data_IF_659693646974
#
_entry.id   IF_659693646974
#
_cell.length_a   1.000
_cell.length_b   1.000
_cell.length_c   1.000
_cell.angle_alpha   90.00
_cell.angle_beta   90.00
_cell.angle_gamma   90.00
#
_symmetry.space_group_name_H-M   'P 1'
#
loop_
_entity.id
_entity.type
_entity.pdbx_description
1 polymer ?
#
# COMPACT_ATOMS: atom_id res chain seq x y z
N UNK A 1 -1.09 34.32 17.96
CA UNK A 1 0.01 34.64 16.44
C UNK A 1 -0.25 33.12 17.19
N UNK A 2 -0.34 32.70 15.81
CA UNK A 2 -0.14 31.21 15.31
C UNK A 2 0.95 30.82 14.35
N UNK A 3 1.63 29.97 13.93
CA UNK A 3 2.06 29.45 12.90
C UNK A 3 2.27 28.57 12.13
N UNK A 4 2.35 28.46 10.75
CA UNK A 4 1.84 27.21 9.82
C UNK A 4 3.51 27.23 9.00
N UNK A 5 3.53 25.98 8.66
CA UNK A 5 4.77 25.47 7.62
C UNK A 5 4.39 24.59 6.30
N UNK A 6 4.63 25.41 5.08
CA UNK A 6 4.62 24.66 3.93
C UNK A 6 6.32 24.33 3.34
N UNK A 7 5.58 23.06 2.82
CA UNK A 7 7.13 22.30 2.36
C UNK A 7 6.68 22.43 0.85
N UNK A 8 7.65 22.76 0.15
CA UNK A 8 7.05 22.91 -1.48
C UNK A 8 5.48 23.17 -1.96
N UNK A 9 4.89 24.37 -1.26
CA UNK A 9 3.80 24.30 -1.61
C UNK A 9 2.84 23.64 -1.04
N UNK A 10 3.31 22.66 -0.04
CA UNK A 10 2.45 21.81 0.81
C UNK A 10 2.41 22.05 2.24
N UNK A 11 1.14 22.23 2.95
CA UNK A 11 0.97 22.08 4.05
C UNK A 11 1.25 21.03 4.72
N UNK A 12 1.90 20.96 6.54
CA UNK A 12 1.88 19.38 6.87
C UNK A 12 0.70 19.84 7.96
N UNK A 13 0.20 18.47 8.02
CA UNK A 13 -1.26 18.31 8.67
C UNK A 13 -0.79 18.29 10.22
N UNK A 14 -2.40 18.77 10.56
CA UNK A 14 -2.69 19.26 11.92
C UNK A 14 -1.83 18.50 12.89
N UNK A 15 -2.08 17.47 13.23
CA UNK A 15 -1.29 16.57 13.83
C UNK A 15 0.32 16.07 13.89
N UNK A 16 1.05 16.64 13.22
CA UNK A 16 2.46 17.03 12.73
C UNK A 16 3.00 16.96 14.00
N UNK A 17 3.97 15.77 14.20
CA UNK A 17 4.89 16.22 15.79
C UNK A 17 5.28 17.56 15.88
N UNK A 18 5.56 18.20 14.90
CA UNK A 18 6.19 19.85 15.17
C UNK A 18 5.27 20.18 15.74
N UNK A 19 3.79 20.35 15.51
CA UNK A 19 2.62 21.40 15.42
C UNK A 19 2.43 20.84 16.68
N UNK A 20 2.44 19.70 17.75
CA UNK A 20 2.22 18.82 18.60
C UNK A 20 3.12 19.72 19.72
N UNK A 21 4.76 19.45 19.39
CA UNK A 21 5.34 19.88 20.17
C UNK A 21 5.36 21.48 20.62
N UNK A 22 5.01 22.04 19.95
CA UNK A 22 5.05 23.73 19.86
C UNK A 22 3.34 24.18 19.82
N UNK A 23 2.74 23.77 20.13
CA UNK A 23 1.33 23.65 20.19
C UNK A 23 1.11 24.88 19.04
N UNK A 24 1.35 24.39 17.74
CA UNK A 24 1.11 25.99 16.23
C UNK A 24 1.35 27.28 16.94
N UNK A 25 2.16 27.88 17.87
CA UNK A 25 1.97 29.11 18.67
C UNK A 25 3.33 29.37 19.03
N UNK A 26 3.61 31.14 18.82
CA UNK A 26 5.14 31.55 18.84
C UNK A 26 4.96 31.86 19.52
N UNK A 27 4.01 31.61 20.81
CA UNK A 27 4.68 31.90 22.92
C UNK A 27 5.46 30.76 22.45
N UNK A 28 5.40 29.56 22.53
CA UNK A 28 5.61 28.32 22.44
C UNK A 28 7.07 28.00 21.76
N UNK A 29 7.64 28.89 20.94
CA UNK A 29 8.57 28.58 20.15
C UNK A 29 9.12 29.46 19.67
N UNK A 30 10.59 29.74 19.61
CA UNK A 30 11.57 30.56 18.34
C UNK A 30 11.54 30.24 17.02
N UNK A 31 11.75 30.94 16.44
CA UNK A 31 11.94 31.16 15.11
C UNK A 31 13.25 30.15 14.69
N UNK A 32 14.44 30.21 15.86
CA UNK A 32 15.56 29.98 15.42
C UNK A 32 14.94 27.94 16.25
N UNK A 33 14.00 27.71 17.02
CA UNK A 33 13.76 26.46 17.92
C UNK A 33 12.82 25.74 16.69
N UNK A 34 12.32 26.49 15.93
CA UNK A 34 10.83 25.75 15.31
C UNK A 34 12.27 25.44 13.95
N UNK A 35 13.08 26.32 13.39
CA UNK A 35 13.53 25.93 12.16
C UNK A 35 15.06 24.45 12.27
N UNK A 36 15.61 24.67 13.75
CA UNK A 36 16.56 23.35 14.28
C UNK A 36 15.86 22.09 13.96
N UNK A 37 14.30 22.67 14.79
CA UNK A 37 13.59 21.02 14.78
C UNK A 37 13.60 20.67 13.08
N UNK A 38 12.85 21.54 12.36
CA UNK A 38 12.53 21.09 11.30
C UNK A 38 13.69 20.52 10.31
N UNK A 39 14.93 21.21 10.08
CA UNK A 39 16.19 20.63 9.70
C UNK A 39 16.27 19.01 10.27
N UNK A 40 15.68 18.34 11.39
CA UNK A 40 15.71 16.73 11.60
C UNK A 40 14.77 16.31 11.04
N UNK A 41 14.20 16.18 9.87
CA UNK A 41 13.37 16.28 9.08
C UNK A 41 13.52 16.21 7.89
N UNK A 42 13.32 15.04 7.14
CA UNK A 42 13.32 14.86 5.55
C UNK A 42 11.97 14.71 4.98
N UNK A 43 12.15 15.20 3.69
CA UNK A 43 11.05 14.98 2.43
C UNK A 43 10.98 13.36 2.79
N UNK A 44 9.42 13.02 3.04
CA UNK A 44 8.65 11.46 2.80
C UNK A 44 9.19 11.18 1.35
N UNK A 45 9.50 10.13 1.12
CA UNK A 45 9.65 9.46 -0.47
C UNK A 45 8.15 9.30 -0.89
N UNK A 46 7.10 9.37 -0.21
CA UNK A 46 5.67 9.18 -0.93
C UNK A 46 5.49 7.75 -0.96
N UNK A 47 4.33 7.36 -1.90
CA UNK A 47 3.98 5.76 -1.98
C UNK A 47 4.65 5.17 -3.38
N UNK A 48 5.27 4.07 -2.69
CA UNK A 48 5.90 3.10 -3.84
C UNK A 48 5.18 2.65 -5.08
N UNK A 49 4.02 2.13 -4.29
CA UNK A 49 3.44 1.15 -4.87
C UNK A 49 2.23 1.52 -5.85
N UNK A 50 2.21 2.55 -6.10
CA UNK A 50 0.70 3.40 -6.82
C UNK A 50 1.09 3.44 -8.07
N UNK A 51 0.09 3.24 -9.20
CA UNK A 51 -0.24 3.35 -10.54
C UNK A 51 -0.63 4.92 -10.27
N UNK A 52 -0.08 5.68 -12.21
CA UNK A 52 -0.17 6.88 -11.53
C UNK A 52 -2.05 7.23 -12.22
N UNK A 53 -2.77 6.67 -12.29
CA UNK A 53 -4.11 6.48 -12.75
C UNK A 53 -4.94 5.76 -11.20
N UNK A 54 -4.35 5.91 -10.05
CA UNK A 54 -4.84 6.14 -8.79
C UNK A 54 -4.97 7.49 -7.97
N UNK A 55 -3.40 8.31 -8.60
CA UNK A 55 -3.19 9.77 -7.98
C UNK A 55 -3.93 10.75 -8.58
N UNK A 56 -4.41 11.60 -8.13
CA UNK A 56 -5.24 12.75 -8.39
C UNK A 56 -4.69 13.85 -8.03
N UNK A 57 -4.74 14.85 -8.74
CA UNK A 57 -4.04 16.32 -8.24
C UNK A 57 -5.19 17.09 -7.21
N UNK A 58 -4.29 17.34 -6.08
CA UNK A 58 -4.73 17.74 -4.73
C UNK A 58 -5.80 18.89 -4.30
N UNK A 59 -6.51 19.20 -5.56
CA UNK A 59 -7.80 19.74 -5.62
C UNK A 59 -8.64 18.80 -5.31
N UNK A 60 -8.48 17.56 -5.62
CA UNK A 60 -10.17 16.76 -5.54
C UNK A 60 -9.92 16.34 -4.34
N UNK A 61 -10.72 16.96 -3.49
CA UNK A 61 -11.23 16.86 -2.29
C UNK A 61 -11.08 15.47 -1.23
N UNK A 62 -11.50 14.26 -2.39
CA UNK A 62 -12.37 13.14 -1.97
C UNK A 62 -10.70 12.15 -2.46
N UNK A 63 -9.68 12.54 -3.06
CA UNK A 63 -8.57 11.30 -3.32
C UNK A 63 -7.63 11.07 -2.36
N UNK A 64 -7.62 9.52 -1.98
CA UNK A 64 -7.05 9.09 -1.06
C UNK A 64 -5.43 8.96 -1.69
N UNK A 65 -4.92 9.01 -2.72
CA UNK A 65 -3.63 9.50 -3.05
C UNK A 65 -3.48 10.59 -4.30
N UNK A 66 -2.69 11.81 -3.73
CA UNK A 66 -2.09 12.94 -4.23
C UNK A 66 -1.06 13.02 -4.53
N UNK A 67 -1.18 13.99 -5.80
CA UNK A 67 0.20 14.38 -6.19
C UNK A 67 1.01 15.52 -6.12
N UNK A 68 2.16 15.10 -5.49
CA UNK A 68 3.27 16.24 -5.28
C UNK A 68 3.61 16.70 -6.15
N UNK A 69 4.03 17.72 -6.91
CA UNK A 69 5.42 18.35 -7.79
C UNK A 69 6.21 19.23 -7.19
N UNK A 70 7.36 18.68 -6.90
CA UNK A 70 8.33 19.71 -6.40
C UNK A 70 9.78 19.83 -7.28
N UNK A 71 9.43 21.18 -7.91
CA UNK A 71 10.41 21.70 -8.68
C UNK A 71 12.14 21.65 -8.23
N UNK A 72 13.07 20.86 -8.81
CA UNK A 72 14.36 20.88 -8.48
C UNK A 72 14.84 22.00 -8.95
N UNK A 73 15.69 22.65 -8.32
CA UNK A 73 16.87 23.93 -8.45
C UNK A 73 17.45 23.39 -8.91
N UNK A 74 18.52 23.57 -10.52
CA UNK A 74 19.24 23.41 -11.36
C UNK A 74 19.65 24.65 -11.35
N UNK A 75 21.46 24.32 -10.91
CA UNK A 75 22.48 25.15 -10.96
C UNK A 75 22.69 25.92 -12.20
N UNK A 76 22.67 27.69 -12.52
CA UNK A 76 22.54 27.73 -14.30
C UNK A 76 23.68 27.22 -14.76
N UNK A 77 24.62 26.62 -14.25
CA UNK A 77 26.41 26.49 -14.73
C UNK A 77 25.68 24.73 -14.98
N UNK A 78 25.23 23.94 -14.49
CA UNK A 78 25.06 22.49 -14.77
C UNK A 78 23.69 22.32 -15.97
N UNK A 79 23.62 22.93 -16.52
CA UNK A 79 22.57 23.30 -17.82
C UNK A 79 22.48 23.57 -19.02
N UNK A 80 22.93 22.28 -20.07
CA UNK A 80 23.30 22.17 -21.01
C UNK A 80 21.98 22.23 -22.26
N UNK A 81 20.67 22.77 -21.45
CA UNK A 81 19.57 22.05 -22.25
C UNK A 81 18.31 23.00 -22.51
N UNK A 82 17.14 22.69 -23.18
CA UNK A 82 16.21 23.61 -23.38
C UNK A 82 15.08 23.51 -21.95
N UNK A 83 14.57 24.56 -20.94
CA UNK A 83 13.92 24.92 -20.03
C UNK A 83 12.86 23.56 -19.63
N UNK A 84 13.11 22.43 -19.51
CA UNK A 84 12.05 21.65 -19.13
C UNK A 84 12.49 21.60 -17.67
N UNK A 85 11.30 22.14 -16.84
CA UNK A 85 10.82 22.24 -15.77
C UNK A 85 11.24 20.68 -14.63
N UNK A 86 12.40 20.44 -14.36
CA UNK A 86 12.95 19.36 -13.50
C UNK A 86 11.99 19.06 -12.46
N UNK A 87 10.93 18.56 -12.87
CA UNK A 87 10.12 18.40 -11.59
C UNK A 87 10.57 16.92 -11.04
N UNK A 88 10.05 17.10 -9.66
CA UNK A 88 10.16 15.72 -9.12
C UNK A 88 8.67 15.61 -8.51
N UNK A 89 8.08 14.19 -8.86
CA UNK A 89 6.51 13.94 -8.72
C UNK A 89 6.78 13.19 -7.70
N UNK A 90 6.58 13.41 -6.58
CA UNK A 90 6.14 12.28 -5.34
C UNK A 90 4.43 12.20 -5.36
N UNK A 91 4.53 10.52 -5.28
CA UNK A 91 2.91 10.39 -4.80
C UNK A 91 2.73 10.02 -3.53
N UNK A 92 1.91 10.54 -2.65
CA UNK A 92 1.07 10.83 -1.80
C UNK A 92 0.36 10.82 -1.09
N UNK A 93 -0.06 9.61 -0.07
CA UNK A 93 -1.34 9.44 0.88
C UNK A 93 -2.23 11.13 1.07
N UNK A 94 -3.37 11.19 1.69
CA UNK A 94 -4.04 12.05 1.80
C UNK A 94 -3.97 12.89 3.54
N UNK A 95 -3.55 12.06 4.10
CA UNK A 95 -2.45 12.29 5.53
C UNK A 95 -1.20 11.83 5.33
N UNK A 96 -0.55 12.09 4.54
CA UNK A 96 0.73 12.00 4.22
C UNK A 96 1.62 13.46 5.57
N UNK A 97 2.52 12.89 5.81
CA UNK A 97 2.83 14.14 6.84
C UNK A 97 3.91 15.24 6.49
N UNK A 98 4.29 14.89 4.71
CA UNK A 98 5.34 15.44 4.00
C UNK A 98 6.99 15.77 4.67
N UNK A 99 7.03 15.78 5.92
CA UNK A 99 8.07 16.04 6.56
C UNK A 99 8.14 14.99 7.73
N UNK A 100 9.44 13.58 7.91
CA UNK A 100 9.49 12.56 8.65
C UNK A 100 10.99 12.33 9.17
N UNK A 101 11.09 11.64 10.21
CA UNK A 101 12.31 11.49 10.50
C UNK A 101 12.56 10.27 9.81
N UNK A 102 11.89 9.58 9.17
CA UNK A 102 12.50 8.35 8.35
C UNK A 102 12.15 9.05 7.03
N UNK A 103 12.44 7.42 6.25
CA UNK A 103 12.50 7.55 4.04
C UNK A 103 11.26 7.97 4.21
N UNK A 104 9.57 7.31 4.81
CA UNK A 104 8.65 6.88 4.60
C UNK A 104 8.10 7.41 5.82
N UNK A 105 6.36 8.30 5.74
CA UNK A 105 6.03 8.67 6.87
C UNK A 105 5.25 7.29 6.81
N UNK A 106 4.59 7.75 8.20
CA UNK A 106 3.91 6.17 8.54
C UNK A 106 2.46 6.12 7.72
N UNK A 107 1.66 7.27 7.45
CA UNK A 107 0.34 7.31 6.66
C UNK A 107 0.69 6.80 5.20
N UNK A 108 1.94 6.83 4.70
CA UNK A 108 2.49 6.22 3.32
C UNK A 108 2.97 4.73 3.47
N UNK A 109 3.44 4.55 4.12
CA UNK A 109 4.18 2.96 4.95
C UNK A 109 3.09 2.02 4.57
N UNK A 110 1.93 2.66 5.99
CA UNK A 110 0.79 1.90 5.95
C UNK A 110 -0.29 1.85 4.67
N UNK A 111 -0.30 2.53 4.11
CA UNK A 111 -0.73 2.57 2.32
C UNK A 111 -0.39 1.11 1.75
N UNK A 112 1.28 1.92 1.47
CA UNK A 112 1.90 0.48 0.65
C UNK A 112 2.01 -0.84 1.43
N UNK A 113 1.87 -0.94 2.71
CA UNK A 113 1.84 -2.62 3.25
C UNK A 113 0.49 -2.84 3.11
N UNK A 114 -0.56 -2.16 3.22
CA UNK A 114 -1.98 -2.51 2.73
C UNK A 114 -2.00 -2.89 1.61
N UNK A 115 -1.74 -1.87 0.29
CA UNK A 115 -1.68 -2.35 -1.11
C UNK A 115 -0.67 -3.66 -1.14
N UNK A 116 0.42 -3.99 -0.63
CA UNK A 116 0.85 -5.05 -1.21
C UNK A 116 0.53 -6.62 -0.25
N UNK A 117 -0.09 -6.45 0.91
CA UNK A 117 -1.16 -7.42 1.62
C UNK A 117 -1.79 -7.76 0.89
N UNK A 118 -2.75 -6.57 0.21
CA UNK A 118 -4.04 -6.76 -0.84
C UNK A 118 -3.35 -7.67 -1.84
N UNK A 119 -2.06 -7.72 -2.80
CA UNK A 119 -1.90 -8.12 -3.57
C UNK A 119 -1.45 -9.63 -3.54
N UNK A 120 -0.88 -9.98 -2.31
CA UNK A 120 -0.39 -10.70 -2.25
C UNK A 120 -1.48 -12.14 -1.29
N UNK A 121 -2.72 -11.69 -0.59
CA UNK A 121 -3.70 -12.38 -1.00
C UNK A 121 -4.69 -12.49 -2.22
N UNK A 122 -4.25 -11.88 -2.99
CA UNK A 122 -5.02 -11.58 -4.32
C UNK A 122 -4.04 -13.08 -5.06
N UNK A 123 -3.06 -12.66 -5.15
CA UNK A 123 -1.77 -14.00 -5.91
C UNK A 123 -2.07 -15.22 -5.07
N UNK A 124 -2.28 -15.34 -3.96
CA UNK A 124 -2.92 -16.56 -2.96
C UNK A 124 -3.93 -17.06 -2.82
N UNK A 125 -4.98 -16.43 -3.62
CA UNK A 125 -6.84 -16.85 -3.76
C UNK A 125 -6.67 -17.41 -5.34
N UNK A 126 -5.90 -17.08 -6.15
CA UNK A 126 -5.17 -17.42 -7.46
C UNK A 126 -5.22 -19.18 -7.62
N UNK A 127 -4.43 -19.40 -6.67
CA UNK A 127 -4.00 -21.07 -6.26
C UNK A 127 -4.96 -21.41 -5.50
N UNK A 128 -6.06 -20.70 -4.71
CA UNK A 128 -7.08 -21.90 -4.05
C UNK A 128 -8.33 -22.16 -4.98
N UNK A 129 -8.51 -23.68 -4.69
CA UNK A 129 -9.83 -24.05 -5.54
C UNK A 129 -10.85 -23.10 -5.46
N UNK A 130 -11.98 -22.78 -6.53
CA UNK A 130 -13.15 -22.29 -6.42
C UNK A 130 -14.26 -23.20 -5.25
N UNK A 131 -14.95 -21.93 -5.07
CA UNK A 131 -16.33 -22.59 -4.06
C UNK A 131 -17.04 -23.26 -5.26
N UNK A 132 -17.98 -24.18 -4.88
CA UNK A 132 -18.91 -25.37 -5.28
C UNK A 132 -20.04 -23.99 -5.61
N UNK A 133 -20.17 -23.77 -6.79
CA UNK A 133 -21.66 -23.10 -7.37
C UNK A 133 -20.63 -21.21 -7.47
N UNK A 134 -19.51 -21.16 -7.96
CA UNK A 134 -19.45 -19.50 -8.01
C UNK A 134 -19.53 -19.74 -9.55
N UNK A 135 -20.10 -18.22 -9.59
CA UNK A 135 -20.37 -17.88 -11.03
C UNK A 135 -19.17 -17.71 -12.02
N UNK A 136 -19.27 -18.25 -12.83
CA UNK A 136 -18.55 -18.30 -14.00
C UNK A 136 -17.80 -17.22 -14.48
N UNK A 137 -18.90 -16.07 -14.61
CA UNK A 137 -18.20 -14.43 -15.07
C UNK A 137 -17.71 -14.07 -13.92
N UNK A 138 -17.03 -14.62 -12.75
CA UNK A 138 -16.51 -13.62 -11.70
C UNK A 138 -15.49 -14.54 -11.24
N UNK A 139 -15.19 -15.75 -11.92
CA UNK A 139 -13.70 -16.13 -11.80
C UNK A 139 -12.93 -16.55 -12.66
N UNK A 140 -11.41 -16.53 -12.17
CA UNK A 140 -10.43 -16.55 -13.48
C UNK A 140 -10.13 -17.51 -13.66
N UNK A 141 -9.49 -17.94 -14.84
CA UNK A 141 -9.67 -18.95 -15.84
C UNK A 141 -8.37 -20.19 -14.99
N UNK A 142 -7.48 -19.65 -14.60
CA UNK A 142 -6.58 -19.97 -13.82
C UNK A 142 -7.16 -20.87 -12.19
N UNK A 143 -8.07 -20.36 -11.66
CA UNK A 143 -9.05 -20.99 -10.59
C UNK A 143 -10.00 -21.93 -11.31
N UNK A 144 -10.13 -21.64 -12.61
CA UNK A 144 -10.99 -22.55 -13.03
C UNK A 144 -10.64 -23.94 -13.61
N UNK A 145 -9.15 -23.90 -13.93
CA UNK A 145 -8.10 -25.07 -14.04
C UNK A 145 -8.17 -25.83 -12.99
N UNK A 146 -7.88 -25.46 -11.62
CA UNK A 146 -7.10 -25.47 -10.42
C UNK A 146 -8.27 -26.72 -9.75
N UNK A 147 -9.80 -26.13 -10.15
CA UNK A 147 -10.43 -26.53 -9.00
C UNK A 147 -11.04 -28.05 -9.61
N UNK A 148 -11.05 -28.62 -11.40
CA UNK A 148 -11.17 -29.81 -11.09
C UNK A 148 -9.80 -30.69 -10.64
N UNK A 149 -9.18 -30.45 -10.83
CA UNK A 149 -7.63 -30.89 -10.45
C UNK A 149 -7.81 -31.40 -9.09
N UNK A 150 -8.07 -30.56 -7.94
CA UNK A 150 -8.09 -30.34 -6.62
C UNK A 150 -9.40 -31.89 -6.38
N UNK A 151 -10.40 -31.30 -6.76
CA UNK A 151 -11.67 -32.51 -6.42
C UNK A 151 -11.63 -33.75 -7.09
N UNK A 152 -10.63 -34.17 -8.30
CA UNK A 152 -10.40 -35.23 -8.74
C UNK A 152 -9.37 -36.08 -7.50
N UNK A 153 -8.65 -35.60 -6.95
CA UNK A 153 -7.82 -35.74 -5.93
C UNK A 153 -8.43 -35.96 -5.00
N UNK A 154 -9.53 -35.34 -4.24
CA UNK A 154 -10.46 -35.65 -3.34
C UNK A 154 -10.92 -36.61 -3.84
N UNK A 155 -11.72 -36.87 -4.58
CA UNK A 155 -11.98 -38.10 -5.18
C UNK A 155 -11.12 -39.61 -4.59
N UNK A 156 -10.62 -39.22 -5.17
CA UNK A 156 -9.28 -40.43 -5.43
C UNK A 156 -8.83 -40.66 -4.00
N UNK A 157 -8.57 -39.92 -3.16
CA UNK A 157 -8.70 -39.90 -1.92
C UNK A 157 -9.88 -40.64 -1.20
N UNK A 158 -10.83 -40.37 -1.50
CA UNK A 158 -11.84 -40.82 -0.91
C UNK A 158 -12.47 -42.24 -1.49
N UNK A 159 -11.98 -42.17 -2.72
CA UNK A 159 -12.45 -43.88 -3.52
C UNK A 159 -11.28 -44.81 -2.50
N UNK A 160 -10.12 -44.77 -2.18
CA UNK A 160 -9.44 -45.54 -1.27
C UNK A 160 -9.42 -45.94 0.00
N UNK A 161 -10.30 -44.70 0.51
CA UNK A 161 -10.95 -44.73 1.99
C UNK A 161 -11.59 -45.61 2.00
N UNK A 162 -12.83 -45.86 0.93
CA UNK A 162 -14.04 -46.87 0.75
C UNK A 162 -13.59 -48.19 0.44
N UNK A 163 -12.16 -48.07 -0.26
CA UNK A 163 -11.95 -49.32 -0.55
C UNK A 163 -11.13 -50.37 0.72
N UNK A 164 -10.29 -49.52 1.38
CA UNK A 164 -10.01 -49.90 2.49
C UNK A 164 -10.87 -50.38 3.58
N UNK A 165 -11.80 -49.80 4.01
CA UNK A 165 -13.48 -49.69 4.55
C UNK A 165 -13.93 -50.90 4.10
N UNK A 166 -14.45 -51.34 2.64
CA UNK A 166 -14.96 -52.15 2.59
C UNK A 166 -14.14 -53.53 3.02
N UNK A 167 -12.69 -53.41 2.44
CA UNK A 167 -11.69 -54.57 2.70
C UNK A 167 -11.66 -55.02 4.16
N UNK A 168 -11.54 -54.03 4.96
CA UNK A 168 -12.02 -54.40 6.55
C UNK A 168 -13.43 -55.20 6.93
N UNK A 169 -14.03 -55.04 6.22
CA UNK A 169 -15.21 -55.35 6.70
C UNK A 169 -15.59 -56.61 6.28
N UNK A 170 -15.30 -56.61 4.76
CA UNK A 170 -15.11 -58.06 4.46
C UNK A 170 -14.02 -59.19 5.33
N UNK A 171 -13.15 -58.62 5.55
CA UNK A 171 -11.94 -59.28 6.61
C UNK A 171 -12.91 -59.75 7.71
N UNK A 172 -13.41 -58.86 8.51
CA UNK A 172 -14.72 -59.15 9.64
C UNK A 172 -15.89 -59.91 9.13
N UNK A 173 -16.36 -60.33 8.14
CA UNK A 173 -17.42 -61.31 7.98
C UNK A 173 -17.02 -63.23 7.94
N UNK A 174 -15.57 -62.79 7.43
CA UNK A 174 -14.98 -63.99 6.77
C UNK A 174 -14.40 -64.87 8.21
N UNK A 175 -14.13 -64.46 9.19
CA UNK A 175 -13.97 -64.90 10.40
C UNK A 175 -14.99 -65.37 11.85
N UNK A 176 -16.44 -65.07 11.18
CA UNK A 176 -17.76 -65.40 12.17
C UNK A 176 -17.96 -66.72 11.20
#
# INVERSE_FOLDING_TARGET
LGFSISVYGWFIPDDHPIYLQHKRSVRFTTAYSLLSNVIKYSVCSGLGNVEENEVNDPVHEKSKFMRHSVQKIVEPLDYDGSPILLVTIYKRHEFCFVLCQTVQCCACKDADDKKSRSASRQSRKILEPVKDRAPLSATSQQRLAISPKAKRMECKALKNQLEEMEARIRGHIVFQ
#
